data_IF_079485541773
#
_entry.id   IF_079485541773
#
_cell.length_a   1.000
_cell.length_b   1.000
_cell.length_c   1.000
_cell.angle_alpha   90.00
_cell.angle_beta   90.00
_cell.angle_gamma   90.00
#
_symmetry.space_group_name_H-M   'P 1'
#
loop_
_entity.id
_entity.type
_entity.pdbx_description
1 polymer ?
#
# COMPACT_ATOMS: atom_id res chain seq x y z
N UNK A 1 6.82 -13.81 51.55
CA UNK A 1 5.97 -13.02 51.69
C UNK A 1 6.03 -12.09 50.02
N UNK A 2 5.03 -12.86 49.50
CA UNK A 2 5.00 -12.35 47.85
C UNK A 2 4.18 -11.04 47.79
N UNK A 3 5.35 -10.41 46.15
CA UNK A 3 5.11 -9.11 46.39
C UNK A 3 3.66 -8.94 45.19
N UNK A 4 2.77 -9.86 45.21
CA UNK A 4 1.81 -10.05 44.02
C UNK A 4 0.19 -9.48 44.75
N UNK A 5 0.45 -8.90 46.22
CA UNK A 5 -1.11 -8.29 46.83
C UNK A 5 -1.51 -6.70 46.57
N UNK A 6 -0.86 -6.10 45.59
CA UNK A 6 -1.11 -4.84 45.44
C UNK A 6 -1.10 -4.52 43.44
N UNK A 7 -1.92 -5.04 43.10
CA UNK A 7 -2.72 -4.98 41.85
C UNK A 7 -3.93 -4.60 42.59
N UNK A 8 -4.11 -3.36 42.09
CA UNK A 8 -5.69 -2.58 42.01
C UNK A 8 -6.23 -3.73 41.33
N UNK A 9 -7.95 -3.70 41.47
CA UNK A 9 -9.09 -4.30 40.82
C UNK A 9 -9.18 -4.00 39.05
N UNK A 10 -8.61 -2.19 38.92
CA UNK A 10 -8.49 -1.82 37.79
C UNK A 10 -7.74 -2.56 36.55
N UNK A 11 -6.43 -3.13 37.56
CA UNK A 11 -5.76 -3.54 36.60
C UNK A 11 -5.80 -4.82 35.70
N UNK A 12 -6.58 -5.91 36.58
CA UNK A 12 -7.46 -6.77 36.31
C UNK A 12 -8.29 -6.88 35.24
N UNK A 13 -9.40 -5.93 35.28
CA UNK A 13 -10.34 -5.63 34.71
C UNK A 13 -10.48 -5.26 33.24
N UNK A 14 -8.99 -4.62 33.28
CA UNK A 14 -8.75 -4.65 31.65
C UNK A 14 -7.76 -5.51 31.33
N UNK A 15 -7.24 -6.23 31.83
CA UNK A 15 -6.15 -7.48 31.39
C UNK A 15 -7.47 -8.45 30.33
N UNK A 16 -8.96 -8.49 31.27
CA UNK A 16 -9.77 -9.42 30.88
C UNK A 16 -10.52 -9.46 29.72
N UNK A 17 -10.48 -7.60 29.61
CA UNK A 17 -11.16 -6.58 28.24
C UNK A 17 -10.48 -7.73 27.41
N UNK A 18 -9.16 -8.05 26.92
CA UNK A 18 -8.41 -7.89 25.96
C UNK A 18 -8.38 -9.63 25.18
N UNK A 19 -9.19 -10.55 25.93
CA UNK A 19 -9.23 -11.70 25.94
C UNK A 19 -10.55 -12.10 25.25
N UNK A 20 -11.23 -10.82 24.87
CA UNK A 20 -12.16 -11.79 23.30
C UNK A 20 -11.38 -11.78 22.13
N UNK A 21 -11.62 -12.76 22.06
CA UNK A 21 -10.97 -13.63 20.36
C UNK A 21 -11.93 -12.53 19.45
N UNK A 22 -10.85 -11.78 18.79
CA UNK A 22 -10.92 -10.32 17.68
C UNK A 22 -10.36 -11.59 17.12
N UNK A 23 -11.26 -12.74 16.12
CA UNK A 23 -11.03 -13.01 14.79
C UNK A 23 -10.69 -11.76 14.17
N UNK A 24 -9.19 -11.24 14.16
CA UNK A 24 -9.08 -10.26 12.80
C UNK A 24 -9.63 -10.10 11.45
N UNK A 25 -10.75 -9.40 10.80
CA UNK A 25 -10.94 -9.74 9.75
C UNK A 25 -9.62 -9.46 8.79
N UNK A 26 -9.51 -10.74 7.40
CA UNK A 26 -8.61 -9.98 6.70
C UNK A 26 -9.78 -10.07 5.70
N UNK A 27 -8.84 -9.14 4.30
CA UNK A 27 -9.49 -8.77 3.49
C UNK A 27 -8.17 -9.31 2.30
N UNK A 28 -9.01 -10.20 1.26
CA UNK A 28 -8.69 -10.56 0.25
C UNK A 28 -8.23 -9.48 -0.45
N UNK A 29 -7.21 -9.87 -1.00
CA UNK A 29 -6.35 -8.94 -2.18
C UNK A 29 -6.86 -8.90 -4.07
N UNK A 30 -7.77 -10.48 -4.06
CA UNK A 30 -8.13 -10.65 -5.08
C UNK A 30 -6.76 -11.01 -6.32
N UNK A 31 -5.55 -10.91 -5.66
CA UNK A 31 -4.35 -11.31 -6.34
C UNK A 31 -3.76 -12.44 -6.38
N UNK A 32 -4.29 -12.88 -7.43
CA UNK A 32 -4.06 -14.41 -7.83
C UNK A 32 -2.85 -15.28 -7.19
N UNK A 33 -2.57 -15.77 -6.02
CA UNK A 33 -1.62 -16.86 -5.37
C UNK A 33 -0.89 -16.23 -4.52
N UNK A 34 -0.81 -14.93 -4.08
CA UNK A 34 -1.28 -13.68 -3.04
C UNK A 34 -1.42 -14.25 -2.33
N UNK A 35 -2.56 -14.27 -1.68
CA UNK A 35 -3.36 -14.66 -0.49
C UNK A 35 -3.26 -16.01 -0.19
N UNK A 36 -2.65 -17.14 -0.96
CA UNK A 36 -2.40 -18.11 -0.10
C UNK A 36 -0.55 -17.85 0.37
N UNK A 37 -0.17 -17.24 -0.08
CA UNK A 37 1.17 -16.80 0.74
C UNK A 37 1.13 -15.91 2.18
N UNK A 38 0.18 -15.47 2.40
CA UNK A 38 -0.24 -14.51 3.77
C UNK A 38 -1.52 -14.45 4.50
N UNK A 39 -1.82 -16.19 4.04
CA UNK A 39 -2.53 -16.87 4.90
C UNK A 39 -4.44 -16.25 4.84
N UNK A 40 -4.38 -16.04 3.39
CA UNK A 40 -5.90 -15.87 3.15
C UNK A 40 -5.96 -14.18 2.67
N UNK A 41 -5.30 -13.73 3.15
CA UNK A 41 -5.36 -11.96 2.83
C UNK A 41 -4.45 -11.23 3.91
N UNK A 42 -5.14 -9.91 3.99
CA UNK A 42 -4.42 -8.70 4.93
C UNK A 42 -5.09 -8.45 5.89
N UNK A 43 -4.49 -8.25 6.77
CA UNK A 43 -5.67 -7.95 8.41
C UNK A 43 -6.06 -6.48 7.35
N UNK A 44 -7.59 -6.59 8.01
CA UNK A 44 -8.23 -5.23 8.28
C UNK A 44 -7.30 -4.05 8.67
N UNK A 45 -7.81 -3.04 8.16
CA UNK A 45 -7.11 -1.43 8.33
C UNK A 45 -5.58 -1.39 8.55
N UNK A 46 -4.87 -2.39 8.20
CA UNK A 46 -3.12 -2.60 8.18
C UNK A 46 -3.07 -2.04 7.54
N UNK A 47 -1.45 -1.60 7.63
CA UNK A 47 -0.68 -0.74 6.41
C UNK A 47 0.57 -2.06 5.89
N UNK A 48 0.98 -2.22 4.61
CA UNK A 48 2.01 -3.02 4.34
C UNK A 48 2.24 -2.44 3.29
N UNK A 49 3.59 -2.67 3.44
CA UNK A 49 4.77 -2.05 2.28
C UNK A 49 5.13 -2.74 1.04
N UNK A 50 4.95 -2.46 -0.06
CA UNK A 50 6.03 -2.98 -0.82
C UNK A 50 6.62 -2.58 -2.04
N UNK A 51 7.96 -3.13 -1.16
CA UNK A 51 9.04 -2.37 -1.47
C UNK A 51 9.49 -3.28 -3.40
N UNK A 52 10.66 -2.66 -4.15
CA UNK A 52 11.24 -3.15 -4.96
C UNK A 52 11.70 -1.78 -5.73
N UNK A 53 12.71 -2.17 -6.76
CA UNK A 53 13.26 -1.38 -8.04
C UNK A 53 12.22 -1.03 -8.78
N UNK A 54 13.06 -0.11 -9.26
CA UNK A 54 12.07 0.30 -10.36
C UNK A 54 11.62 -0.88 -11.49
N UNK A 55 10.48 -0.87 -12.03
CA UNK A 55 9.94 -1.35 -13.18
C UNK A 55 9.57 -3.06 -12.59
N UNK A 56 9.50 -2.99 -11.32
CA UNK A 56 9.13 -5.23 -10.43
C UNK A 56 7.67 -5.19 -10.49
N UNK A 57 6.91 -3.85 -10.82
CA UNK A 57 5.73 -3.87 -11.13
C UNK A 57 4.49 -3.82 -9.91
N UNK A 58 5.54 -2.52 -9.14
CA UNK A 58 4.27 -2.08 -7.86
C UNK A 58 3.31 -1.36 -7.81
N UNK A 59 3.25 -0.63 -8.93
CA UNK A 59 2.08 0.42 -9.54
C UNK A 59 0.80 -0.91 -9.73
N UNK A 60 1.61 -2.11 -10.72
CA UNK A 60 0.41 -3.03 -11.23
C UNK A 60 0.07 -3.79 -10.15
N UNK A 61 0.92 -3.94 -9.15
CA UNK A 61 0.28 -4.74 -7.70
C UNK A 61 -0.99 -3.74 -7.03
N UNK A 62 -0.14 -2.99 -6.48
CA UNK A 62 -1.17 -1.90 -5.98
C UNK A 62 -2.64 -1.26 -6.72
N UNK A 63 -2.55 -0.88 -7.72
CA UNK A 63 -4.04 -1.00 -8.85
C UNK A 63 -4.67 -1.90 -8.74
N UNK A 64 -3.94 -3.40 -9.29
CA UNK A 64 -4.81 -5.09 -9.02
C UNK A 64 -5.50 -4.87 -7.69
N UNK A 65 -4.46 -4.65 -6.98
CA UNK A 65 -5.17 -4.57 -5.67
C UNK A 65 -6.91 -3.51 -5.08
N UNK A 66 -6.43 -2.46 -5.66
CA UNK A 66 -7.93 -1.48 -5.88
C UNK A 66 -8.62 -2.36 -6.37
N UNK A 67 -8.54 -2.50 -7.91
CA UNK A 67 -9.35 -2.78 -9.08
C UNK A 67 -10.31 -4.19 -8.43
N UNK A 68 -9.35 -5.42 -8.28
CA UNK A 68 -10.81 -6.42 -7.35
C UNK A 68 -11.07 -6.37 -6.48
N UNK A 69 -10.53 -5.19 -5.76
CA UNK A 69 -10.97 -4.73 -4.27
C UNK A 69 -12.44 -4.46 -4.88
N UNK A 70 -12.48 -3.87 -5.78
CA UNK A 70 -14.04 -2.77 -6.33
C UNK A 70 -14.76 -3.52 -7.00
N UNK A 71 -14.22 -4.55 -7.82
CA UNK A 71 -14.91 -5.59 -8.50
C UNK A 71 -15.33 -6.80 -8.25
N UNK A 72 -14.46 -7.20 -6.83
CA UNK A 72 -15.08 -8.95 -6.72
C UNK A 72 -15.54 -8.92 -5.06
N UNK A 73 -14.87 -7.62 -4.31
CA UNK A 73 -15.22 -7.26 -3.15
C UNK A 73 -16.02 -6.13 -2.60
N UNK A 74 -16.51 -5.54 -3.60
CA UNK A 74 -17.28 -4.48 -2.97
C UNK A 74 -16.26 -3.45 -2.14
N UNK A 75 -15.46 -3.19 -2.45
CA UNK A 75 -14.93 -2.55 -1.32
C UNK A 75 -13.88 -1.52 -1.96
N UNK A 76 -14.26 0.21 -2.19
CA UNK A 76 -13.75 0.89 -2.81
C UNK A 76 -12.59 1.08 -2.49
N UNK A 77 -11.83 1.93 -3.18
CA UNK A 77 -10.48 2.00 -3.10
C UNK A 77 -9.82 3.78 -3.39
N UNK A 78 -8.88 3.98 -2.95
CA UNK A 78 -7.84 5.01 -3.44
C UNK A 78 -6.35 5.09 -4.01
N UNK A 79 -6.23 5.66 -4.85
CA UNK A 79 -4.96 5.29 -5.15
C UNK A 79 -4.06 6.73 -5.47
N UNK A 80 -3.45 6.73 -4.60
CA UNK A 80 -2.37 8.20 -4.51
C UNK A 80 -1.37 8.12 -5.02
N UNK A 81 -1.52 9.12 -6.50
CA UNK A 81 -0.05 9.19 -6.97
C UNK A 81 1.10 10.55 -6.75
N UNK A 82 1.90 10.56 -6.39
CA UNK A 82 3.07 10.90 -6.30
C UNK A 82 4.57 11.30 -7.37
N UNK A 83 3.81 10.95 -8.72
CA UNK A 83 4.66 10.16 -9.93
C UNK A 83 4.00 10.71 -10.72
N UNK A 84 3.14 10.26 -11.32
CA UNK A 84 2.52 10.15 -12.49
C UNK A 84 1.04 10.80 -12.71
N UNK A 85 0.79 11.20 -13.87
CA UNK A 85 -0.56 12.28 -13.72
C UNK A 85 -2.10 11.00 -13.80
N UNK A 86 -3.09 11.26 -13.24
CA UNK A 86 -4.15 10.39 -13.36
C UNK A 86 -4.28 9.54 -14.67
N UNK A 87 -4.75 10.65 -15.50
CA UNK A 87 -4.65 10.29 -16.81
C UNK A 87 -3.84 9.03 -16.94
N UNK A 88 -2.59 9.50 -17.42
CA UNK A 88 -1.45 8.47 -17.42
C UNK A 88 -1.70 6.92 -16.96
N UNK A 89 -2.02 7.01 -15.45
CA UNK A 89 -2.21 6.39 -14.84
C UNK A 89 -3.55 5.29 -15.36
N UNK A 90 -4.48 6.14 -15.79
CA UNK A 90 -5.57 5.03 -16.03
C UNK A 90 -5.37 4.47 -17.82
N UNK A 91 -4.61 5.37 -18.66
CA UNK A 91 -4.32 4.60 -19.41
C UNK A 91 -3.52 3.82 -19.89
N UNK A 92 -2.48 3.59 -18.78
CA UNK A 92 -0.91 2.42 -18.71
C UNK A 92 -2.52 0.99 -18.19
N UNK A 93 -3.21 1.22 -17.06
CA UNK A 93 -3.70 -0.03 -17.31
C UNK A 93 -5.07 -0.34 -17.96
N UNK A 94 -5.73 0.38 -18.66
CA UNK A 94 -6.29 0.19 -19.77
C UNK A 94 -5.47 -1.25 -20.98
N UNK A 95 -4.22 -1.06 -20.74
CA UNK A 95 -3.50 -2.33 -21.39
C UNK A 95 -4.01 -4.02 -20.63
N UNK A 96 -4.16 -3.68 -19.44
CA UNK A 96 -4.41 -5.07 -18.69
C UNK A 96 -6.03 -5.24 -18.77
N UNK A 97 -6.90 -4.24 -19.88
CA UNK A 97 -8.30 -4.31 -19.81
C UNK A 97 -8.86 -4.00 -18.32
N UNK A 98 -8.48 -3.18 -17.73
CA UNK A 98 -8.78 -2.86 -16.58
C UNK A 98 -9.58 -1.42 -16.90
N UNK A 99 -11.08 -1.74 -16.72
CA UNK A 99 -11.83 0.06 -17.01
C UNK A 99 -12.16 0.62 -15.63
N UNK A 100 -10.64 1.36 -15.64
CA UNK A 100 -10.61 2.16 -14.47
C UNK A 100 -11.26 3.41 -14.32
N UNK A 101 -11.35 3.71 -15.54
CA UNK A 101 -12.29 4.77 -15.80
C UNK A 101 -13.96 5.06 -15.37
N UNK A 102 -14.43 3.79 -15.90
CA UNK A 102 -15.43 3.44 -15.42
C UNK A 102 -15.82 3.42 -13.89
N UNK A 103 -14.81 2.34 -13.09
CA UNK A 103 -14.71 2.27 -11.58
C UNK A 103 -14.80 3.74 -11.05
N UNK A 104 -14.17 4.94 -11.68
CA UNK A 104 -13.54 6.32 -11.23
C UNK A 104 -15.66 6.95 -11.30
N UNK A 105 -16.46 6.52 -12.33
CA UNK A 105 -17.54 7.21 -12.23
C UNK A 105 -18.25 6.55 -11.58
N UNK A 106 -18.31 5.64 -11.08
CA UNK A 106 -18.98 4.46 -10.15
C UNK A 106 -19.21 5.07 -8.44
N UNK A 107 -17.56 6.16 -8.53
CA UNK A 107 -17.44 5.80 -7.08
C UNK A 107 -16.83 5.34 -6.45
N UNK A 108 -16.46 3.57 -7.26
CA UNK A 108 -15.56 2.65 -6.68
C UNK A 108 -14.16 3.12 -6.71
N UNK A 109 -13.18 3.43 -7.55
CA UNK A 109 -11.94 4.19 -7.16
C UNK A 109 -11.80 5.63 -7.92
N UNK A 110 -11.14 6.05 -6.22
CA UNK A 110 -10.94 7.47 -6.41
C UNK A 110 -9.55 8.00 -6.45
N UNK A 111 -8.76 8.26 -7.93
CA UNK A 111 -7.23 8.96 -7.86
C UNK A 111 -6.96 9.97 -7.39
N UNK A 112 -6.24 10.42 -6.47
CA UNK A 112 -5.40 11.86 -5.26
C UNK A 112 -4.28 12.01 -6.25
N UNK A 113 -4.50 13.31 -6.72
CA UNK A 113 -3.08 13.76 -7.33
C UNK A 113 -2.66 14.47 -6.44
N UNK A 114 -1.42 13.82 -6.06
CA UNK A 114 -0.32 14.40 -4.99
C UNK A 114 1.02 14.46 -5.19
N UNK A 115 1.01 14.82 -6.56
CA UNK A 115 2.43 15.21 -7.36
C UNK A 115 2.69 16.60 -6.58
N UNK A 116 4.17 16.89 -6.33
CA UNK A 116 4.54 17.73 -5.57
C UNK A 116 5.13 19.27 -6.42
N UNK A 117 4.71 18.67 -7.68
CA UNK A 117 5.07 19.29 -8.95
C UNK A 117 3.96 19.40 -9.75
N UNK A 118 2.83 20.38 -9.78
CA UNK A 118 1.74 20.90 -10.27
C UNK A 118 2.19 21.57 -11.09
N UNK A 119 2.41 21.76 -12.23
CA UNK A 119 2.68 22.68 -13.40
C UNK A 119 1.34 23.49 -12.85
N UNK A 120 1.69 24.90 -12.54
CA UNK A 120 -0.09 25.31 -13.10
C UNK A 120 -0.19 26.08 -14.12
N UNK A 121 -0.77 25.56 -15.28
CA UNK A 121 -0.67 25.30 -16.34
C UNK A 121 -1.17 26.83 -16.67
N UNK A 122 -1.79 27.42 -16.04
CA UNK A 122 -2.34 29.31 -16.06
C UNK A 122 -1.15 29.85 -15.88
N UNK A 123 0.39 29.91 -15.24
CA UNK A 123 1.86 30.22 -15.13
C UNK A 123 2.66 30.10 -16.67
N UNK A 124 2.45 29.50 -17.15
CA UNK A 124 3.49 28.84 -18.55
C UNK A 124 3.69 30.98 -19.02
N UNK A 125 2.91 31.92 -18.79
CA UNK A 125 2.86 33.43 -19.63
C UNK A 125 3.71 34.02 -18.78
N UNK A 126 4.29 33.70 -17.26
CA UNK A 126 5.37 34.85 -16.61
C UNK A 126 6.60 34.30 -16.86
N UNK A 127 7.42 33.19 -17.35
CA UNK A 127 8.95 33.03 -17.42
C UNK A 127 9.20 32.78 -16.28
N UNK A 128 8.52 32.84 -15.16
CA UNK A 128 8.83 32.72 -13.42
C UNK A 128 8.25 31.13 -13.59
N UNK A 129 9.39 29.98 -13.46
CA UNK A 129 9.55 28.70 -13.17
C UNK A 129 9.60 28.92 -11.73
N UNK A 130 8.03 28.63 -10.72
CA UNK A 130 8.01 28.99 -9.07
C UNK A 130 8.24 27.53 -8.87
N UNK A 131 9.45 27.00 -8.40
CA UNK A 131 9.40 25.42 -7.95
C UNK A 131 9.03 25.93 -6.30
N UNK A 132 8.04 25.07 -6.00
CA UNK A 132 7.77 25.53 -4.63
C UNK A 132 8.41 24.53 -3.80
N UNK A 133 9.66 25.26 -3.09
CA UNK A 133 10.65 25.04 -2.65
C UNK A 133 10.37 24.42 -1.45
N UNK A 134 9.24 24.19 -1.09
CA UNK A 134 8.55 23.65 0.64
C UNK A 134 7.98 21.92 0.58
N UNK A 135 8.33 21.14 1.45
CA UNK A 135 7.69 19.74 0.89
C UNK A 135 6.68 19.52 1.26
N UNK A 136 6.08 18.87 0.05
CA UNK A 136 4.40 18.56 0.47
C UNK A 136 3.99 18.09 1.70
N UNK A 137 3.72 18.51 2.68
CA UNK A 137 3.13 18.49 4.18
C UNK A 137 2.45 16.75 4.21
N UNK A 138 3.13 16.19 4.88
CA UNK A 138 2.29 14.81 5.67
C UNK A 138 0.66 14.72 5.78
N UNK A 139 0.52 16.07 6.48
CA UNK A 139 -0.58 16.45 7.19
C UNK A 139 -1.48 16.94 5.86
N UNK A 140 -1.11 17.09 5.14
CA UNK A 140 -2.19 17.61 3.96
C UNK A 140 -2.42 16.64 2.70
N UNK A 141 -1.30 15.42 2.81
CA UNK A 141 -1.33 14.66 2.31
C UNK A 141 -2.58 13.33 3.31
N UNK A 142 -2.34 13.33 4.16
CA UNK A 142 -3.17 12.79 4.87
C UNK A 142 -4.72 13.04 5.44
N UNK A 143 -4.37 14.63 5.37
CA UNK A 143 -6.56 14.86 5.03
C UNK A 143 -6.74 15.20 3.68
N UNK A 144 -6.21 14.93 2.59
CA UNK A 144 -7.11 14.74 1.52
C UNK A 144 -7.01 12.99 1.48
N UNK A 145 -6.32 12.34 1.77
CA UNK A 145 -6.74 10.73 2.02
C UNK A 145 -7.81 11.26 2.66
N UNK A 146 -7.76 10.96 3.93
CA UNK A 146 -8.94 11.18 4.85
C UNK A 146 -10.04 11.46 4.61
N UNK A 147 -10.41 12.61 3.92
CA UNK A 147 -11.54 13.17 3.41
C UNK A 147 -11.59 12.17 1.90
N UNK A 148 -11.09 11.81 1.15
CA UNK A 148 -11.01 10.49 0.23
C UNK A 148 -11.71 9.32 0.61
N UNK A 149 -11.59 8.96 1.83
CA UNK A 149 -11.71 7.80 3.12
C UNK A 149 -13.12 8.40 2.90
N UNK A 150 -13.49 9.48 3.28
CA UNK A 150 -15.03 9.86 3.79
C UNK A 150 -15.76 9.50 2.69
N UNK A 151 -15.55 10.52 1.40
CA UNK A 151 -16.38 10.50 0.57
C UNK A 151 -16.44 9.52 -0.84
N UNK A 152 -15.84 8.18 -0.79
CA UNK A 152 -16.18 7.20 -1.18
C UNK A 152 -16.19 5.87 -0.59
N UNK A 153 -16.43 6.14 0.71
CA UNK A 153 -16.58 5.06 1.96
C UNK A 153 -14.79 4.29 1.76
N UNK A 154 -14.20 4.37 1.23
CA UNK A 154 -13.06 3.72 1.05
C UNK A 154 -12.69 2.29 2.17
N UNK A 155 -12.22 1.66 1.65
CA UNK A 155 -11.49 0.33 2.77
C UNK A 155 -10.22 -0.07 1.80
N UNK A 156 -10.01 0.23 0.83
CA UNK A 156 -8.64 0.04 0.34
C UNK A 156 -7.64 1.55 -0.26
N UNK A 157 -6.64 1.61 -0.21
CA UNK A 157 -5.83 2.72 -0.05
C UNK A 157 -3.81 1.99 -0.73
N UNK A 158 -3.72 2.22 -2.11
CA UNK A 158 -2.40 2.75 -2.26
C UNK A 158 -2.13 4.07 -2.12
N UNK A 159 -0.09 4.13 -1.65
CA UNK A 159 0.23 5.14 -1.82
C UNK A 159 1.44 5.21 -3.01
N UNK A 160 1.70 4.93 -4.23
CA UNK A 160 2.86 5.47 -4.46
C UNK A 160 3.51 6.73 -5.41
N UNK A 161 4.83 7.23 -4.71
CA UNK A 161 5.52 6.62 -3.91
C UNK A 161 5.77 7.16 -2.36
N UNK A 162 5.96 6.40 -1.69
CA UNK A 162 6.90 7.20 0.19
C UNK A 162 7.79 7.61 -0.24
N UNK A 163 8.88 7.08 -1.67
CA UNK A 163 9.82 7.68 -2.03
C UNK A 163 10.24 9.00 -1.99
N UNK A 164 9.15 9.47 -2.77
CA UNK A 164 9.09 10.92 -3.68
C UNK A 164 8.57 11.61 -1.99
N UNK A 165 8.42 11.02 -1.24
CA UNK A 165 8.06 12.03 -0.10
C UNK A 165 9.88 12.42 1.05
N UNK A 166 10.25 11.11 0.81
CA UNK A 166 11.41 10.63 1.58
C UNK A 166 12.24 11.79 1.06
N UNK A 167 12.50 11.46 -0.18
CA UNK A 167 13.34 12.14 -0.96
C UNK A 167 13.33 13.99 -0.42
N UNK A 168 12.44 14.34 -0.05
CA UNK A 168 11.89 15.53 0.15
C UNK A 168 12.09 16.48 1.31
N UNK A 169 11.88 15.33 2.57
CA UNK A 169 12.12 16.01 3.95
C UNK A 169 13.38 15.83 4.06
N UNK A 170 14.18 15.26 3.86
CA UNK A 170 16.09 15.39 3.83
C UNK A 170 16.09 14.87 5.33
N UNK A 171 15.37 14.44 5.97
CA UNK A 171 15.21 13.96 7.32
C UNK A 171 14.42 12.71 7.62
N UNK A 172 15.06 11.65 7.96
CA UNK A 172 14.77 10.18 8.03
C UNK A 172 13.92 10.26 9.01
N UNK A 173 13.94 11.12 10.65
CA UNK A 173 13.26 11.16 11.73
C UNK A 173 11.56 12.29 11.51
N UNK A 174 11.69 12.94 10.99
CA UNK A 174 10.44 13.63 10.52
C UNK A 174 9.82 12.96 9.38
N UNK A 175 10.46 11.85 8.44
CA UNK A 175 9.38 11.54 7.54
C UNK A 175 9.20 10.45 8.29
N UNK A 176 9.73 9.56 9.47
CA UNK A 176 8.98 8.65 10.02
C UNK A 176 7.65 8.99 10.89
N UNK A 177 8.17 9.97 11.87
CA UNK A 177 6.92 10.39 12.19
C UNK A 177 5.62 10.84 11.46
N UNK A 178 5.89 11.35 10.45
CA UNK A 178 4.76 11.60 9.11
C UNK A 178 4.10 10.05 8.93
N UNK A 179 5.33 9.36 8.47
CA UNK A 179 4.31 8.19 8.39
C UNK A 179 3.83 7.24 9.34
N UNK A 180 4.28 7.25 10.48
CA UNK A 180 3.55 6.67 11.62
C UNK A 180 2.44 7.00 12.07
N UNK A 181 2.08 8.73 12.22
CA UNK A 181 0.78 9.21 12.23
C UNK A 181 0.01 8.95 11.13
N UNK A 182 0.35 9.09 9.62
CA UNK A 182 -0.82 8.65 8.89
C UNK A 182 -1.19 7.27 8.71
N UNK A 183 -0.36 6.52 9.48
CA UNK A 183 -0.87 5.04 9.63
C UNK A 183 -1.41 4.67 10.32
N UNK A 184 -1.53 5.10 11.49
CA UNK A 184 -2.13 5.36 12.58
C UNK A 184 -3.76 6.11 12.52
N UNK A 185 -3.68 7.05 11.98
CA UNK A 185 -5.35 7.53 11.54
C UNK A 185 -5.42 6.71 10.42
N UNK A 186 -5.15 5.67 9.36
CA UNK A 186 -5.58 4.99 8.40
C UNK A 186 -5.85 3.53 9.32
N UNK A 187 -5.80 3.08 10.43
CA UNK A 187 -5.98 1.90 10.97
C UNK A 187 -7.50 2.51 11.83
N UNK A 188 -7.27 3.26 12.17
CA UNK A 188 -8.61 4.02 13.39
C UNK A 188 -9.93 4.20 12.00
N UNK A 189 -9.64 4.09 10.93
CA UNK A 189 -10.64 3.95 9.81
C UNK A 189 -11.04 2.90 9.31
N UNK A 190 -9.93 1.66 9.61
CA UNK A 190 -9.89 0.47 9.30
C UNK A 190 -9.85 0.19 7.77
N UNK A 191 -9.06 1.24 7.08
CA UNK A 191 -8.82 1.17 5.60
C UNK A 191 -7.33 0.57 5.45
N UNK A 192 -8.08 -0.61 4.62
CA UNK A 192 -5.80 -1.33 4.61
C UNK A 192 -5.63 -1.12 3.65
N UNK A 193 -4.09 -0.79 3.31
CA UNK A 193 -3.47 0.19 2.90
C UNK A 193 -1.75 -0.52 2.43
N UNK A 194 -2.02 -0.19 1.53
CA UNK A 194 -0.40 -0.68 0.82
C UNK A 194 0.53 0.79 0.44
N UNK A 195 1.69 1.02 1.29
CA UNK A 195 2.12 1.68 0.65
C UNK A 195 3.78 1.49 -0.07
N UNK A 196 3.42 1.96 -1.57
CA UNK A 196 5.06 1.52 -2.16
C UNK A 196 6.16 2.25 -2.51
N UNK A 197 7.24 2.01 -2.06
CA UNK A 197 8.40 1.94 -1.47
C UNK A 197 9.79 1.80 -2.74
N UNK A 198 10.71 2.34 -3.01
CA UNK A 198 11.52 2.13 -3.79
C UNK A 198 12.37 1.99 -3.14
N UNK A 199 13.34 0.99 -3.52
CA UNK A 199 14.53 0.43 -2.78
C UNK A 199 15.66 0.73 -3.28
N UNK A 200 16.57 2.31 -2.95
CA UNK A 200 17.26 3.32 -3.72
C UNK A 200 18.54 2.94 -2.87
N UNK A 201 18.58 2.42 -1.53
CA UNK A 201 19.53 2.17 -0.62
C UNK A 201 19.83 1.04 0.19
N UNK A 202 20.71 0.59 0.68
CA UNK A 202 21.57 -0.78 1.38
C UNK A 202 20.71 -0.44 3.00
N UNK A 203 20.44 1.25 3.09
CA UNK A 203 19.42 1.00 4.28
C UNK A 203 18.27 0.81 4.49
N UNK A 204 18.00 -0.09 5.32
CA UNK A 204 16.12 0.15 5.61
C UNK A 204 15.57 1.06 5.78
N UNK A 205 14.74 1.02 4.85
CA UNK A 205 13.42 3.08 4.68
C UNK A 205 12.77 2.97 6.10
N UNK A 206 12.73 3.82 6.44
CA UNK A 206 12.08 4.58 7.17
C UNK A 206 10.77 3.72 7.71
N UNK A 207 9.85 3.78 6.31
CA UNK A 207 8.61 3.21 6.45
C UNK A 207 8.36 1.50 6.92
N UNK A 208 9.34 1.54 6.79
CA UNK A 208 9.31 -0.63 7.06
C UNK A 208 9.06 -0.57 8.24
N UNK A 209 9.86 0.00 9.60
CA UNK A 209 9.36 0.22 11.18
C UNK A 209 8.04 0.42 11.05
N UNK A 210 7.33 1.19 10.38
CA UNK A 210 6.28 1.81 11.43
C UNK A 210 5.02 0.30 10.52
N UNK A 211 5.30 -0.12 8.92
CA UNK A 211 4.04 -1.08 8.62
C UNK A 211 4.09 -2.41 9.08
N UNK A 212 3.10 -2.76 9.62
CA UNK A 212 2.57 -4.07 9.74
C UNK A 212 3.14 -5.45 8.69
N UNK A 213 3.06 -4.99 7.44
CA UNK A 213 3.90 -6.27 6.80
C UNK A 213 5.01 -5.77 5.69
N UNK A 214 5.82 -6.07 5.53
CA UNK A 214 6.94 -5.82 4.07
C UNK A 214 6.87 -7.13 3.34
N UNK A 215 6.54 -6.89 1.62
CA UNK A 215 6.49 -7.41 0.80
C UNK A 215 7.56 -6.71 -0.56
N UNK A 216 8.51 -7.92 -0.27
CA UNK A 216 9.66 -7.13 -1.89
C UNK A 216 9.09 -7.85 -3.09
N UNK A 217 9.14 -7.31 -4.19
CA UNK A 217 9.03 -7.37 -5.29
C UNK A 217 10.59 -7.19 -5.85
N UNK A 218 11.08 -8.63 -6.55
CA UNK A 218 12.28 -8.43 -6.65
C UNK A 218 12.31 -9.02 -8.42
N UNK A 219 13.20 -8.27 -9.66
CA UNK A 219 13.46 -9.03 -10.93
C UNK A 219 14.92 -9.17 -10.71
N UNK A 220 15.70 -9.77 -11.61
CA UNK A 220 16.68 -10.20 -11.34
C UNK A 220 16.81 -10.67 -13.01
N UNK A 221 18.00 -10.02 -13.88
CA UNK A 221 17.86 -10.42 -15.13
C UNK A 221 18.74 -12.08 -15.41
N UNK A 222 18.58 -12.78 -15.76
CA UNK A 222 19.25 -14.26 -16.19
C UNK A 222 19.26 -14.67 -17.53
N UNK A 223 20.17 -14.33 -17.80
CA UNK A 223 21.41 -14.71 -19.53
C UNK A 223 20.20 -14.04 -20.49
N UNK A 224 19.27 -14.42 -21.19
CA UNK A 224 18.07 -13.44 -21.43
C UNK A 224 16.48 -12.94 -21.47
N UNK A 225 16.66 -13.39 -20.20
CA UNK A 225 14.99 -13.26 -19.29
C UNK A 225 15.35 -12.39 -18.06
N UNK A 226 14.63 -11.68 -17.83
CA UNK A 226 14.26 -10.86 -16.37
C UNK A 226 13.09 -12.06 -15.41
N UNK A 227 13.49 -12.51 -14.58
CA UNK A 227 12.73 -13.42 -13.55
C UNK A 227 12.37 -12.14 -12.53
N UNK A 228 11.18 -12.19 -12.31
CA UNK A 228 10.59 -11.29 -11.30
C UNK A 228 10.18 -12.83 -10.56
N UNK A 229 9.94 -12.13 -8.92
CA UNK A 229 9.68 -13.13 -7.85
C UNK A 229 9.25 -11.84 -6.81
N UNK A 230 8.59 -12.24 -5.85
CA UNK A 230 7.67 -12.14 -4.62
C UNK A 230 8.19 -12.58 -3.34
N UNK A 231 8.65 -12.09 -2.32
CA UNK A 231 8.44 -12.72 -0.76
C UNK A 231 8.00 -11.55 0.37
N UNK A 232 7.45 -12.78 1.12
CA UNK A 232 6.82 -11.49 2.55
C UNK A 232 8.55 -11.84 3.60
N UNK A 233 8.86 -10.62 4.06
CA UNK A 233 9.53 -10.19 4.68
C UNK A 233 8.87 -10.57 6.06
N UNK A 234 7.78 -9.65 6.30
CA UNK A 234 7.04 -9.14 7.76
C UNK A 234 5.56 -9.47 7.53
N UNK A 235 4.82 -10.25 8.11
CA UNK A 235 3.41 -10.20 8.26
C UNK A 235 3.31 -10.17 9.82
N UNK A 236 2.63 -9.05 10.69
CA UNK A 236 2.41 -8.97 12.42
C UNK A 236 1.21 -9.53 12.10
N UNK A 237 0.98 -10.55 13.14
CA UNK A 237 0.11 -11.54 13.49
C UNK A 237 -0.51 -12.17 12.68
N UNK A 238 0.13 -12.63 11.63
CA UNK A 238 -0.36 -13.46 10.20
C UNK A 238 0.54 -14.62 9.89
N UNK A 239 0.71 -15.82 9.52
CA UNK A 239 0.93 -16.56 9.09
C UNK A 239 1.54 -16.15 7.77
N UNK A 240 2.63 -16.39 7.40
CA UNK A 240 2.91 -16.09 5.70
C UNK A 240 3.98 -17.24 5.88
N UNK A 241 4.30 -17.22 4.18
CA UNK A 241 5.23 -18.13 3.66
C UNK A 241 6.63 -17.53 3.57
N UNK A 242 7.52 -18.24 3.75
CA UNK A 242 9.34 -17.28 4.01
C UNK A 242 9.93 -17.68 2.72
N UNK A 243 9.43 -18.31 1.56
CA UNK A 243 9.63 -18.77 0.60
C UNK A 243 9.34 -17.40 -0.17
N UNK A 244 10.54 -17.99 -1.44
CA UNK A 244 10.48 -16.51 -2.69
C UNK A 244 9.52 -17.35 -3.92
N UNK A 245 8.40 -16.29 -4.39
CA UNK A 245 7.37 -16.84 -5.73
C UNK A 245 7.85 -16.63 -6.49
N UNK A 246 7.99 -16.91 -7.65
CA UNK A 246 8.17 -16.45 -9.29
C UNK A 246 6.50 -16.24 -9.58
N UNK A 247 6.43 -14.46 -10.10
CA UNK A 247 5.61 -13.76 -10.77
C UNK A 247 5.42 -13.85 -12.28
N UNK A 248 4.27 -13.95 -12.70
CA UNK A 248 4.13 -13.62 -14.16
C UNK A 248 2.97 -12.87 -14.00
N UNK A 249 3.62 -11.63 -15.23
CA UNK A 249 2.25 -10.91 -15.57
C UNK A 249 2.11 -11.53 -16.70
N UNK A 250 0.91 -11.68 -16.58
CA UNK A 250 -0.41 -11.64 -17.94
C UNK A 250 -1.68 -10.30 -18.76
N UNK A 251 -2.05 -10.94 -19.27
CA UNK A 251 -3.27 -9.98 -19.76
C UNK A 251 -3.86 -9.47 -18.64
N UNK A 252 -4.29 -10.37 -17.82
CA UNK A 252 -5.21 -9.94 -16.35
C UNK A 252 -4.16 -9.63 -15.76
N UNK A 253 -3.23 -9.07 -15.59
CA UNK A 253 -1.95 -8.35 -14.20
C UNK A 253 -1.48 -9.47 -13.82
N UNK A 254 -1.30 -8.88 -12.47
CA UNK A 254 0.15 -9.82 -11.82
C UNK A 254 -1.02 -11.20 -11.16
N UNK A 255 0.25 -12.26 -11.07
CA UNK A 255 0.19 -13.41 -10.64
C UNK A 255 1.35 -13.47 -9.93
N UNK A 256 1.17 -14.69 -8.37
CA UNK A 256 2.29 -15.19 -8.18
C UNK A 256 1.63 -16.95 -8.43
N UNK A 257 3.05 -17.41 -8.55
CA UNK A 257 3.10 -18.88 -9.10
C UNK A 257 3.29 -19.42 -7.47
N UNK A 258 1.74 -19.61 -6.93
CA UNK A 258 1.94 -20.33 -6.18
C UNK A 258 1.71 -22.11 -6.28
N UNK A 259 2.45 -23.32 -5.80
CA UNK A 259 2.56 -24.74 -6.22
C UNK A 259 1.04 -24.80 -6.46
N UNK A 260 0.46 -24.72 -5.11
CA UNK A 260 -1.35 -25.25 -5.18
C UNK A 260 -2.01 -24.59 -6.30
N UNK A 261 -1.73 -23.68 -6.92
CA UNK A 261 -2.40 -23.26 -8.21
C UNK A 261 -1.79 -23.86 -9.55
N UNK A 262 -0.78 -24.60 -9.21
CA UNK A 262 -0.22 -25.61 -10.52
C UNK A 262 -0.95 -26.62 -10.73
N UNK A 263 -1.53 -27.28 -10.05
CA UNK A 263 -2.12 -28.62 -9.81
C UNK A 263 -3.20 -28.71 -9.70
N UNK A 264 -4.26 -27.22 -10.59
CA UNK A 264 -5.59 -27.44 -10.95
C UNK A 264 -6.04 -27.49 -12.93
N UNK A 265 -4.56 -27.71 -13.14
CA UNK A 265 -4.80 -28.28 -14.74
C UNK A 265 -4.59 -29.63 -15.26
#
# INVERSE_FOLDING_TARGET
MCIFDKLTPLYIENYLLFSVSNTELKIRTGIPGFDLIVDGGLKEGKTIVLSGESGSGKSTFGMQFLYNGALDFEEPGIFVTLSQSPQELVHDFESYGWDIAKLIDEEKIMIIDARPFKMNDEEYDSGELFYETEPFPFTHLTQLILQGIKKIRAKRLVVDSLSVLSMQYGNQFNTRQGIQKMIHLLNERKCTSIFISENLDSRTPPEWYAASGIVILNHVQKTNTMERSIQVIKMRGTKHSEQIYPIRFNENGYQVLHPRLQTIN
#
